data_IF_736455940164
#
_entry.id   IF_736455940164
#
_cell.length_a   1.000
_cell.length_b   1.000
_cell.length_c   1.000
_cell.angle_alpha   90.00
_cell.angle_beta   90.00
_cell.angle_gamma   90.00
#
_symmetry.space_group_name_H-M   'P 1'
#
loop_
_entity.id
_entity.type
_entity.pdbx_description
1 polymer ?
#
# COMPACT_ATOMS: atom_id res chain seq x y z
N UNK A 1 6.24 20.21 -32.44
CA UNK A 1 5.85 19.80 -31.01
C UNK A 1 6.79 18.83 -30.57
N UNK A 2 8.14 18.73 -29.78
CA UNK A 2 8.78 17.17 -29.35
C UNK A 2 7.80 16.47 -28.96
N UNK A 3 8.08 15.10 -29.36
CA UNK A 3 7.38 14.10 -29.12
C UNK A 3 8.57 13.82 -27.61
N UNK A 4 8.03 13.51 -26.21
CA UNK A 4 8.70 13.61 -25.21
C UNK A 4 8.44 11.83 -25.27
N UNK A 5 9.30 10.76 -24.94
CA UNK A 5 9.22 9.33 -24.83
C UNK A 5 9.10 9.22 -23.28
N UNK A 6 8.15 8.63 -23.32
CA UNK A 6 7.72 8.39 -21.68
C UNK A 6 8.98 7.60 -20.83
N UNK A 7 9.68 7.13 -21.55
CA UNK A 7 11.04 6.67 -21.19
C UNK A 7 12.26 7.92 -20.42
N UNK A 8 11.68 8.81 -21.27
CA UNK A 8 12.46 10.07 -20.69
C UNK A 8 11.94 10.96 -19.68
N UNK A 9 10.71 10.75 -19.40
CA UNK A 9 9.60 11.41 -18.10
C UNK A 9 10.12 10.50 -17.15
N UNK A 10 10.03 8.95 -17.44
CA UNK A 10 10.36 7.92 -16.29
C UNK A 10 11.37 7.58 -15.90
N UNK A 11 12.67 8.60 -16.29
CA UNK A 11 13.74 8.52 -15.44
C UNK A 11 14.27 8.02 -14.14
N UNK A 12 13.57 6.92 -13.53
CA UNK A 12 13.65 6.33 -12.30
C UNK A 12 14.95 5.94 -11.75
N UNK A 13 15.97 6.62 -11.79
CA UNK A 13 17.66 6.30 -11.45
C UNK A 13 17.81 5.08 -10.19
N UNK A 14 16.99 3.97 -10.53
CA UNK A 14 17.19 3.28 -9.34
C UNK A 14 15.64 2.95 -8.66
N UNK A 15 14.57 3.03 -9.06
CA UNK A 15 13.24 2.70 -8.07
C UNK A 15 12.88 1.38 -8.45
N UNK A 16 13.59 0.66 -8.87
CA UNK A 16 12.83 -0.84 -9.55
C UNK A 16 13.20 -2.06 -8.71
N UNK A 17 14.67 -1.80 -8.22
CA UNK A 17 15.28 -3.72 -7.82
C UNK A 17 15.68 -2.82 -6.58
N UNK A 18 15.37 -3.80 -5.58
CA UNK A 18 15.60 -4.07 -4.21
C UNK A 18 16.97 -4.39 -3.92
N UNK A 19 17.55 -3.38 -3.49
CA UNK A 19 18.99 -3.22 -2.68
C UNK A 19 19.38 -4.74 -1.61
N UNK A 20 19.37 -5.73 -1.74
CA UNK A 20 19.25 -7.15 -1.27
C UNK A 20 20.75 -6.93 -0.04
N UNK A 21 21.61 -6.69 -0.87
CA UNK A 21 22.88 -6.27 -0.03
C UNK A 21 22.95 -4.88 1.35
N UNK A 22 21.99 -4.20 0.68
CA UNK A 22 21.76 -2.81 2.15
C UNK A 22 20.97 -3.33 3.20
N UNK A 23 19.62 -4.30 2.65
CA UNK A 23 18.91 -5.02 3.06
C UNK A 23 19.98 -5.97 4.47
N UNK A 24 20.96 -7.19 3.92
CA UNK A 24 21.37 -8.11 4.82
C UNK A 24 22.50 -7.45 6.26
N UNK A 25 22.72 -5.81 5.21
CA UNK A 25 23.17 -5.19 6.90
C UNK A 25 22.50 -4.47 7.49
N UNK A 26 21.42 -4.44 7.81
CA UNK A 26 20.35 -3.83 8.68
C UNK A 26 19.75 -4.63 9.97
N UNK A 27 20.18 -4.21 11.13
CA UNK A 27 19.86 -4.89 12.40
C UNK A 27 17.80 -5.06 12.33
N UNK A 28 17.69 -5.87 12.88
CA UNK A 28 16.08 -6.22 13.46
C UNK A 28 15.34 -4.82 13.50
N UNK A 29 16.07 -4.14 14.45
CA UNK A 29 15.49 -3.01 14.68
C UNK A 29 15.51 -1.74 13.81
N UNK A 30 16.78 -1.49 13.37
CA UNK A 30 16.18 -0.57 12.03
C UNK A 30 15.57 -1.19 10.86
N UNK A 31 15.27 -2.50 10.78
CA UNK A 31 14.45 -3.08 9.57
C UNK A 31 12.91 -2.74 10.28
N UNK A 32 12.72 -2.77 11.54
CA UNK A 32 11.01 -2.19 11.96
C UNK A 32 11.31 -0.91 12.04
N UNK A 33 11.86 0.02 12.52
CA UNK A 33 12.08 1.42 12.46
C UNK A 33 11.35 1.69 10.82
N UNK A 34 12.15 1.32 9.97
CA UNK A 34 11.94 1.87 8.19
C UNK A 34 10.81 0.91 8.20
N UNK A 35 10.44 0.28 8.35
CA UNK A 35 8.81 -0.75 8.10
C UNK A 35 7.89 0.05 8.71
N UNK A 36 8.04 0.55 10.05
CA UNK A 36 7.07 1.89 10.73
C UNK A 36 6.69 2.81 10.27
N UNK A 37 8.10 3.27 9.54
CA UNK A 37 8.15 4.92 8.49
C UNK A 37 7.32 5.28 7.17
N UNK A 38 7.47 3.80 6.94
CA UNK A 38 6.60 3.88 5.28
C UNK A 38 5.45 4.40 5.23
N UNK A 39 5.39 5.35 5.00
CA UNK A 39 4.20 5.94 4.43
C UNK A 39 3.29 5.35 3.58
N UNK A 40 3.85 4.57 2.68
CA UNK A 40 2.97 3.49 1.71
C UNK A 40 2.11 2.31 2.50
N UNK A 41 3.19 1.67 3.64
CA UNK A 41 2.54 0.74 4.33
C UNK A 41 2.51 1.06 6.06
N UNK A 42 1.74 2.06 6.33
CA UNK A 42 1.45 2.35 7.69
C UNK A 42 1.01 1.03 8.21
N UNK A 43 1.17 0.83 9.83
CA UNK A 43 0.66 -0.29 10.55
C UNK A 43 -1.13 0.41 10.54
N UNK A 44 -1.79 -1.33 11.25
CA UNK A 44 -3.10 -1.29 11.43
C UNK A 44 -3.16 -0.27 12.23
N UNK A 45 -4.03 0.28 12.29
CA UNK A 45 -4.95 1.22 13.99
C UNK A 45 -5.70 -0.13 14.46
N UNK A 46 -5.75 0.27 15.50
CA UNK A 46 -6.41 -0.62 16.55
C UNK A 46 -7.96 -0.52 16.16
N UNK A 47 -8.46 0.30 15.63
CA UNK A 47 -9.87 0.50 15.29
C UNK A 47 -9.87 -0.25 14.30
N UNK A 48 -8.86 -0.53 12.89
CA UNK A 48 -8.33 -1.40 12.16
C UNK A 48 -8.60 -2.72 12.30
N UNK A 49 -7.65 -3.37 13.30
CA UNK A 49 -7.70 -4.45 13.75
C UNK A 49 -9.04 -4.92 14.36
N UNK A 50 -10.06 -4.40 15.16
CA UNK A 50 -11.09 -4.11 15.51
C UNK A 50 -12.29 -5.02 14.29
N UNK A 51 -12.07 -4.18 13.03
CA UNK A 51 -12.96 -5.07 12.17
C UNK A 51 -12.42 -6.01 11.43
N UNK A 52 -11.23 -6.30 11.64
CA UNK A 52 -10.58 -7.66 10.78
C UNK A 52 -11.57 -8.65 11.63
N UNK A 53 -12.20 -9.39 10.11
CA UNK A 53 -13.01 -10.61 10.86
C UNK A 53 -12.74 -11.81 9.54
N UNK A 54 -13.25 -13.00 10.03
CA UNK A 54 -12.66 -13.96 9.11
C UNK A 54 -13.78 -14.46 8.25
N UNK A 55 -13.65 -14.21 6.79
CA UNK A 55 -14.32 -14.46 5.86
C UNK A 55 -15.45 -15.60 5.92
N UNK A 56 -15.03 -17.04 6.78
CA UNK A 56 -16.01 -17.67 7.34
C UNK A 56 -17.31 -17.01 8.02
N UNK A 57 -17.25 -15.78 8.08
CA UNK A 57 -18.11 -15.48 9.52
C UNK A 57 -19.41 -14.96 8.28
N UNK A 58 -19.13 -14.73 7.05
CA UNK A 58 -20.10 -13.93 5.93
C UNK A 58 -20.83 -14.90 5.30
N UNK A 59 -21.86 -14.49 4.51
CA UNK A 59 -22.45 -15.35 3.31
C UNK A 59 -21.76 -14.60 2.75
N UNK A 60 -22.00 -14.93 1.27
CA UNK A 60 -21.29 -14.39 0.18
C UNK A 60 -22.06 -13.72 -0.33
N UNK A 61 -23.34 -13.03 -0.13
CA UNK A 61 -23.89 -11.54 -0.30
C UNK A 61 -23.72 -10.84 0.49
N UNK A 62 -23.00 -10.35 1.75
CA UNK A 62 -22.44 -10.04 2.53
C UNK A 62 -21.52 -9.34 2.18
N UNK A 63 -20.44 -10.41 1.54
CA UNK A 63 -19.01 -10.55 1.49
C UNK A 63 -18.92 -9.04 -0.27
N UNK A 64 -19.98 -9.60 -0.96
CA UNK A 64 -20.10 -8.48 -2.06
C UNK A 64 -20.46 -7.47 -1.62
N UNK A 65 -21.12 -7.24 -0.96
CA UNK A 65 -21.62 -5.39 -0.57
C UNK A 65 -20.44 -4.80 0.48
N UNK A 66 -19.69 -5.60 1.57
CA UNK A 66 -18.59 -5.15 2.08
C UNK A 66 -17.76 -4.73 0.72
N UNK A 67 -17.41 -5.77 0.14
CA UNK A 67 -16.44 -5.33 -1.30
C UNK A 67 -17.00 -4.42 -1.95
N UNK A 68 -18.11 -4.07 -1.98
CA UNK A 68 -18.37 -2.91 -2.85
C UNK A 68 -18.32 -1.57 -1.99
N UNK A 69 -18.56 -1.80 -0.51
CA UNK A 69 -18.66 -0.36 0.40
C UNK A 69 -16.75 -0.20 0.18
N UNK A 70 -15.96 -0.83 0.41
CA UNK A 70 -14.18 -0.99 0.71
C UNK A 70 -14.28 -0.25 -0.55
N UNK A 71 -14.49 -0.83 -2.01
CA UNK A 71 -14.08 0.19 -3.20
C UNK A 71 -14.70 1.66 -3.47
N UNK A 72 -16.35 2.03 -2.76
CA UNK A 72 -16.17 3.30 -3.25
C UNK A 72 -15.36 4.05 -2.02
N UNK A 73 -15.00 3.95 -1.04
CA UNK A 73 -14.10 4.59 0.05
C UNK A 73 -13.05 4.79 -0.50
N UNK A 74 -11.78 3.29 -1.14
CA UNK A 74 -11.01 3.65 -2.07
C UNK A 74 -11.26 5.35 -2.54
N UNK A 75 -12.12 4.90 -3.57
CA UNK A 75 -12.37 6.18 -4.98
C UNK A 75 -12.51 7.43 -3.94
N UNK A 76 -12.96 7.37 -3.07
CA UNK A 76 -13.38 8.45 -2.43
C UNK A 76 -12.08 8.85 -1.56
N UNK A 77 -11.06 8.61 -1.29
CA UNK A 77 -9.44 8.76 -0.69
C UNK A 77 -9.08 9.28 -2.02
N UNK A 78 -8.94 8.39 -2.83
CA UNK A 78 -8.06 9.24 -4.33
C UNK A 78 -8.41 10.47 -5.09
N UNK A 79 -9.53 10.85 -4.64
CA UNK A 79 -10.39 12.20 -4.77
C UNK A 79 -9.82 12.84 -3.87
N UNK A 80 -9.60 12.96 -2.76
CA UNK A 80 -8.96 13.79 -1.87
C UNK A 80 -7.92 14.70 -1.86
N UNK A 81 -7.05 14.28 -2.50
CA UNK A 81 -5.84 15.09 -3.24
C UNK A 81 -5.72 15.65 -4.58
N UNK A 82 -6.67 15.32 -4.95
CA UNK A 82 -6.71 16.24 -6.31
C UNK A 82 -7.30 17.58 -6.25
#
# INVERSE_FOLDING_TARGET
>A
MKSIKLKDVMKCEGEGETDWEALDKLTDEELIARAKADPDCPPLTDENMKNFRLASEFSHEELKKIALENKEKRDKEENKDG
#
